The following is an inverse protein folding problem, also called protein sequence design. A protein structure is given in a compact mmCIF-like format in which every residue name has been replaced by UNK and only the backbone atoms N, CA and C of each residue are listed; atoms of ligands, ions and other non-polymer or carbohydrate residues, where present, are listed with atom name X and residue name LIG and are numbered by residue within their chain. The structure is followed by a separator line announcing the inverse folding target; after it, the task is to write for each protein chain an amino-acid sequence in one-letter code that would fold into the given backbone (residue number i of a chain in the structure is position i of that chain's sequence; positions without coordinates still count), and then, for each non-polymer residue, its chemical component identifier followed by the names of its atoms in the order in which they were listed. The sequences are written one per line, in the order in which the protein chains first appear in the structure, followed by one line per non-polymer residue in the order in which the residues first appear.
data_IF_353046288795
#
_entry.id   IF_353046288795
#
_cell.length_a   1.000
_cell.length_b   1.000
_cell.length_c   1.000
_cell.angle_alpha   90.00
_cell.angle_beta   90.00
_cell.angle_gamma   90.00
#
_symmetry.space_group_name_H-M   'P 1'
#
loop_
_entity.id
_entity.type
_entity.pdbx_description
1 polymer ?
#
# COMPACT_ATOMS: atom_id res chain seq x y z
N UNK A 1 -12.93 4.37 -11.36
CA UNK A 1 -12.36 3.32 -11.09
C UNK A 1 -10.67 3.21 -11.12
N UNK A 2 -10.20 3.11 -9.78
CA UNK A 2 -8.91 3.32 -10.27
C UNK A 2 -8.39 1.88 -9.82
N UNK A 3 -6.95 1.73 -10.59
CA UNK A 3 -6.47 0.84 -10.85
C UNK A 3 -5.86 -0.13 -9.92
N UNK A 4 -5.68 0.13 -8.67
CA UNK A 4 -5.24 -0.84 -7.55
C UNK A 4 -6.62 -1.40 -7.12
N UNK A 5 -8.11 -0.83 -7.53
CA UNK A 5 -9.03 -1.22 -6.98
C UNK A 5 -10.10 -1.52 -7.70
N UNK A 6 -9.76 -2.17 -9.10
CA UNK A 6 -10.71 -2.73 -10.23
C UNK A 6 -9.75 -3.83 -10.17
N UNK A 7 -8.74 -4.21 -9.80
CA UNK A 7 -7.89 -5.38 -10.07
C UNK A 7 -8.92 -6.60 -9.63
N UNK A 8 -7.99 -7.52 -10.49
CA UNK A 8 -9.25 -9.04 -10.44
C UNK A 8 -8.73 -9.30 -9.17
N UNK A 9 -10.39 -9.67 -8.14
CA UNK A 9 -10.76 -10.18 -7.07
C UNK A 9 -9.39 -11.32 -6.51
N UNK A 10 -9.46 -12.12 -7.61
CA UNK A 10 -8.61 -13.61 -7.13
C UNK A 10 -6.87 -13.29 -7.22
N UNK A 11 -6.56 -11.81 -8.20
CA UNK A 11 -5.34 -11.25 -8.02
C UNK A 11 -4.80 -10.91 -7.28
N UNK A 12 -5.98 -10.02 -6.94
CA UNK A 12 -5.57 -8.91 -5.42
C UNK A 12 -5.56 -10.21 -4.11
N UNK A 13 -6.41 -11.26 -3.69
CA UNK A 13 -6.34 -12.26 -2.87
C UNK A 13 -4.99 -13.14 -2.77
N UNK A 14 -4.47 -13.42 -4.17
CA UNK A 14 -3.13 -14.23 -4.55
C UNK A 14 -2.09 -13.15 -3.94
N UNK A 15 -2.36 -11.90 -4.62
CA UNK A 15 -0.31 -10.74 -4.09
C UNK A 15 -0.89 -10.55 -2.59
N UNK A 16 -1.95 -10.57 -1.78
CA UNK A 16 -1.92 -10.65 -0.45
C UNK A 16 -1.42 -12.00 0.15
N UNK A 17 -1.64 -13.22 -0.11
CA UNK A 17 -1.13 -14.37 0.18
C UNK A 17 0.61 -14.74 -0.22
N UNK A 18 1.18 -13.88 -1.72
CA UNK A 18 2.19 -14.03 -1.66
C UNK A 18 3.05 -13.22 -0.77
N UNK A 19 2.15 -11.79 -0.66
CA UNK A 19 3.33 -10.98 0.17
C UNK A 19 3.25 -11.38 1.74
N UNK A 20 2.27 -11.79 2.48
CA UNK A 20 2.02 -12.69 3.43
C UNK A 20 2.87 -14.04 3.93
N UNK A 21 3.39 -14.71 2.49
CA UNK A 21 3.59 -15.72 2.75
C UNK A 21 3.12 -16.73 3.06
N UNK A 22 1.47 -16.95 3.01
CA UNK A 22 0.60 -17.47 3.61
C UNK A 22 -0.49 -17.93 2.61
N UNK A 23 -1.30 -19.01 3.00
CA UNK A 23 -2.79 -19.92 2.42
C UNK A 23 -3.71 -19.34 2.74
N UNK A 24 -4.09 -19.40 1.77
CA UNK A 24 -5.91 -19.32 2.04
C UNK A 24 -6.78 -19.75 3.11
N UNK A 25 -6.13 -21.48 3.36
CA UNK A 25 -6.84 -21.74 4.32
C UNK A 25 -5.93 -21.86 5.95
N UNK A 26 -4.67 -21.06 5.92
CA UNK A 26 -3.63 -20.82 6.88
C UNK A 26 -5.14 -19.30 7.45
N UNK A 27 -5.04 -18.26 7.11
CA UNK A 27 -5.26 -17.12 6.94
C UNK A 27 -6.89 -17.44 7.68
N UNK A 28 -7.71 -18.14 7.51
CA UNK A 28 -8.86 -18.61 8.04
C UNK A 28 -9.09 -18.66 9.61
N UNK A 29 -8.62 -18.80 10.46
CA UNK A 29 -7.85 -18.77 11.91
C UNK A 29 -7.54 -17.49 12.29
N UNK A 30 -7.04 -16.46 11.73
CA UNK A 30 -6.02 -15.88 11.72
C UNK A 30 -6.96 -14.13 12.24
N UNK A 31 -6.20 -13.13 12.81
CA UNK A 31 -6.49 -12.09 13.13
C UNK A 31 -5.52 -10.96 12.28
N UNK A 32 -5.77 -10.22 11.31
CA UNK A 32 -5.30 -9.92 10.50
C UNK A 32 -5.67 -8.37 10.74
N UNK A 33 -4.41 -7.25 10.64
CA UNK A 33 -4.11 -5.87 10.50
C UNK A 33 -3.79 -5.30 9.36
N UNK A 34 -4.89 -4.93 8.54
CA UNK A 34 -4.62 -4.24 6.80
C UNK A 34 -4.47 -2.38 7.45
N UNK A 35 -2.77 -2.38 7.43
CA UNK A 35 -2.40 -0.74 7.65
C UNK A 35 -2.47 -0.26 6.29
N UNK A 36 -3.45 0.61 6.28
CA UNK A 36 -3.44 0.76 4.85
C UNK A 36 -4.75 0.60 3.82
N UNK A 37 -5.75 -0.30 4.48
CA UNK A 37 -6.81 -0.56 3.59
C UNK A 37 -7.38 0.00 1.88
N UNK A 38 -7.06 1.08 2.43
CA UNK A 38 -7.74 1.81 1.05
C UNK A 38 -9.47 1.73 1.90
N UNK A 39 -9.81 1.47 0.33
CA UNK A 39 -11.65 1.39 0.46
C UNK A 39 -11.76 -0.04 1.01
N UNK A 40 -10.73 -1.00 1.59
CA UNK A 40 -11.19 -2.20 2.12
C UNK A 40 -11.84 -3.19 0.97
N UNK A 41 -11.68 -3.06 -0.38
CA UNK A 41 -11.86 -4.43 -1.23
C UNK A 41 -11.20 -5.60 -0.72
N UNK A 42 -9.38 -5.63 -0.30
CA UNK A 42 -8.97 -6.81 0.01
C UNK A 42 -9.76 -7.05 1.31
N UNK A 43 -10.02 -6.44 2.12
CA UNK A 43 -10.53 -7.33 3.48
C UNK A 43 -11.92 -7.84 3.21
N UNK A 44 -12.67 -7.02 2.50
CA UNK A 44 -13.92 -7.97 2.52
C UNK A 44 -13.70 -9.30 1.86
N UNK A 45 -12.68 -9.24 0.95
CA UNK A 45 -12.56 -10.86 -0.01
C UNK A 45 -12.32 -11.69 0.93
N UNK A 46 -10.89 -11.05 1.80
CA UNK A 46 -10.24 -12.19 2.74
C UNK A 46 -11.75 -12.33 3.86
N UNK A 47 -12.07 -11.77 4.40
CA UNK A 47 -13.37 -11.88 5.76
C UNK A 47 -14.00 -13.05 4.92
N UNK A 48 -14.81 -12.61 3.72
CA UNK A 48 -15.36 -13.42 2.78
C UNK A 48 -14.71 -15.39 3.05
N UNK A 49 -13.53 -15.36 3.00
CA UNK A 49 -12.96 -16.49 3.05
C UNK A 49 -12.81 -16.63 4.56
N UNK A 50 -13.40 -16.28 5.43
CA UNK A 50 -13.14 -16.72 6.89
C UNK A 50 -12.18 -16.40 8.00
N UNK A 51 -10.96 -15.19 7.47
CA UNK A 51 -10.16 -14.44 8.08
C UNK A 51 -10.87 -13.24 8.87
N UNK A 52 -10.41 -12.62 10.36
CA UNK A 52 -11.24 -11.87 10.86
C UNK A 52 -10.08 -10.65 10.35
N UNK A 53 -10.84 -9.25 10.12
CA UNK A 53 -9.57 -8.34 9.72
C UNK A 53 -10.43 -6.84 10.36
N UNK A 54 -8.97 -6.27 10.79
CA UNK A 54 -9.24 -5.01 11.38
C UNK A 54 -8.34 -4.16 9.74
N UNK A 55 -9.24 -3.34 9.22
CA UNK A 55 -8.69 -2.60 8.32
C UNK A 55 -8.50 -1.17 8.42
N UNK A 56 -7.71 -0.24 8.30
CA UNK A 56 -7.53 0.82 8.87
C UNK A 56 -6.74 2.01 7.79
N UNK A 57 -7.38 3.22 7.57
CA UNK A 57 -7.03 4.06 6.80
C UNK A 57 -6.87 5.56 7.20
N UNK A 58 -5.97 5.95 6.74
CA UNK A 58 -6.21 7.70 7.15
C UNK A 58 -7.22 8.67 6.02
N UNK A 59 -7.46 8.04 5.25
CA UNK A 59 -8.23 9.05 3.93
C UNK A 59 -9.82 8.75 4.40
N UNK A 60 -10.40 9.51 3.94
CA UNK A 60 -11.87 9.47 4.21
C UNK A 60 -12.39 8.35 2.92
N UNK A 61 -11.54 7.57 2.43
CA UNK A 61 -12.21 6.09 2.06
C UNK A 61 -12.60 5.31 2.59
N UNK A 62 -12.02 5.59 4.01
CA UNK A 62 -12.47 4.19 5.18
C UNK A 62 -14.09 4.42 5.41
N UNK A 63 -14.78 5.59 4.85
CA UNK A 63 -16.09 5.45 5.59
C UNK A 63 -16.86 4.88 3.97
N UNK A 64 -16.33 4.52 2.96
CA UNK A 64 -16.91 3.79 1.66
C UNK A 64 -16.52 2.63 2.15
N UNK A 65 -15.37 2.03 2.98
CA UNK A 65 -15.22 0.63 2.89
C UNK A 65 -15.92 -0.15 4.22
N UNK A 66 -15.90 1.03 5.72
CA UNK A 66 -17.37 1.07 6.04
C UNK A 66 -18.75 0.42 5.68
N UNK A 67 -19.12 1.62 4.62
CA UNK A 67 -20.57 1.54 4.32
C UNK A 67 -21.05 0.11 3.44
N UNK A 68 -19.53 0.13 2.91
CA UNK A 68 -20.01 -1.32 1.63
C UNK A 68 -19.81 -2.75 2.74
N UNK A 69 -19.37 -2.50 4.01
CA UNK A 69 -18.77 -4.20 4.51
C UNK A 69 -20.20 -4.79 5.02
N UNK A 70 -20.07 -6.16 4.39
CA UNK A 70 -21.28 -6.52 4.65
C UNK A 70 -20.74 -8.05 5.69
N UNK A 71 -19.73 -8.16 6.02
CA UNK A 71 -18.81 -9.22 7.05
C UNK A 71 -18.82 -8.88 7.91
N UNK A 72 -19.39 -9.74 9.49
CA UNK A 72 -19.26 -9.36 10.64
C UNK A 72 -17.58 -9.60 11.19
N UNK A 73 -16.74 -10.51 10.60
CA UNK A 73 -15.53 -10.28 10.58
C UNK A 73 -14.26 -9.63 10.20
N UNK A 74 -15.01 -8.29 9.07
CA UNK A 74 -14.23 -7.22 8.56
C UNK A 74 -14.75 -5.85 9.59
N UNK A 75 -14.08 -5.50 10.11
CA UNK A 75 -13.95 -3.93 10.61
C UNK A 75 -13.21 -2.99 10.45
N UNK A 76 -13.75 -2.26 10.13
CA UNK A 76 -12.37 -0.66 9.58
C UNK A 76 -13.09 0.68 10.52
N UNK A 77 -11.44 1.29 10.71
CA UNK A 77 -11.17 2.54 11.46
C UNK A 77 -10.42 3.45 10.85
N UNK A 78 -10.96 4.67 11.09
CA UNK A 78 -9.89 5.77 10.66
C UNK A 78 -8.64 6.18 11.61
N UNK A 79 -7.18 5.82 10.78
CA UNK A 79 -6.08 5.85 11.57
C UNK A 79 -4.81 6.60 10.89
N UNK A 80 -4.00 6.77 11.62
CA UNK A 80 -2.81 7.14 11.04
C UNK A 80 -2.04 5.73 11.56
N UNK A 81 -1.01 5.86 10.68
CA UNK A 81 0.19 4.62 10.66
C UNK A 81 1.23 4.89 11.88
N UNK A 82 1.73 5.94 12.22
CA UNK A 82 2.48 6.62 13.20
C UNK A 82 1.74 7.04 14.42
N UNK A 83 0.31 6.84 14.46
CA UNK A 83 -0.24 6.32 16.02
C UNK A 83 -1.77 5.40 15.60
N UNK A 84 -1.66 3.92 15.47
CA UNK A 84 -2.24 3.01 15.18
C UNK A 84 -2.85 3.31 16.79
N UNK A 85 -4.26 2.95 16.55
CA UNK A 85 -5.40 3.23 17.83
C UNK A 85 -5.48 1.56 17.98
N UNK A 86 -4.26 0.63 17.91
CA UNK A 86 -4.83 -0.54 18.47
C UNK A 86 -3.89 -1.26 19.32
N UNK A 87 -3.92 -2.46 20.10
CA UNK A 87 -3.27 -2.84 20.92
C UNK A 87 -2.13 -3.65 20.35
N UNK A 88 -1.20 -3.76 21.06
CA UNK A 88 -0.02 -4.58 20.71
C UNK A 88 0.00 -5.57 21.48
N UNK A 89 0.40 -6.09 20.40
CA UNK A 89 0.96 -8.15 20.24
C UNK A 89 -0.69 -8.76 19.82
N UNK A 90 -1.48 -8.00 19.07
CA UNK A 90 -2.52 -8.65 18.97
C UNK A 90 -2.98 -9.29 18.07
N UNK A 91 -2.08 -9.07 16.75
CA UNK A 91 -2.34 -9.62 15.29
C UNK A 91 -1.47 -10.54 14.93
N UNK A 92 -2.26 -11.62 14.15
CA UNK A 92 -1.34 -12.95 13.37
C UNK A 92 -0.82 -12.26 12.33
N UNK A 93 -1.27 -11.69 11.53
CA UNK A 93 -0.48 -10.47 10.08
C UNK A 93 -0.73 -9.55 10.79
N UNK A 94 0.19 -8.75 10.33
CA UNK A 94 0.08 -7.37 9.92
C UNK A 94 0.84 -6.97 8.34
N UNK A 95 -0.09 -6.40 7.69
CA UNK A 95 -0.38 -6.27 6.26
C UNK A 95 -0.17 -4.85 6.19
N UNK A 96 0.92 -3.96 5.64
CA UNK A 96 1.16 -2.49 5.30
C UNK A 96 1.64 -2.28 3.56
N UNK A 97 0.81 -2.67 2.72
CA UNK A 97 1.46 -2.45 1.20
C UNK A 97 0.78 -1.31 0.54
N UNK A 98 2.19 -0.81 0.47
CA UNK A 98 1.78 0.72 -0.37
C UNK A 98 1.73 1.79 0.40
N UNK A 99 2.12 2.26 1.48
CA UNK A 99 1.14 2.82 2.61
C UNK A 99 2.70 3.73 3.62
N UNK A 100 3.87 2.96 3.85
CA UNK A 100 5.14 3.48 4.52
C UNK A 100 5.22 4.34 3.88
N UNK A 101 5.78 4.37 2.57
CA UNK A 101 6.45 4.86 0.99
C UNK A 101 6.08 6.45 1.51
N UNK A 102 4.64 6.59 1.87
CA UNK A 102 3.81 7.89 1.81
C UNK A 102 3.74 8.66 2.90
N UNK A 103 4.51 7.96 4.21
CA UNK A 103 5.17 9.00 5.55
C UNK A 103 6.08 9.72 5.29
N UNK A 104 6.12 10.71 6.24
CA UNK A 104 7.59 11.52 6.44
C UNK A 104 8.07 10.70 6.72
N UNK A 105 8.30 9.91 7.11
CA UNK A 105 9.65 8.65 7.60
C UNK A 105 8.86 7.09 7.60
N UNK A 106 9.40 6.45 6.73
CA UNK A 106 8.55 4.82 6.77
C UNK A 106 9.26 4.46 7.75
N UNK A 107 10.62 4.10 8.00
CA UNK A 107 11.19 3.15 9.00
C UNK A 107 10.36 3.70 10.43
N UNK A 108 10.10 4.79 11.06
CA UNK A 108 9.49 5.56 11.78
C UNK A 108 7.87 5.16 12.05
N UNK A 109 7.53 4.98 11.03
CA UNK A 109 6.04 4.12 10.82
C UNK A 109 5.93 2.71 10.65
N UNK A 110 7.59 2.28 10.11
CA UNK A 110 7.07 0.45 10.35
C UNK A 110 7.37 0.44 11.97
N UNK A 111 7.87 1.29 12.71
CA UNK A 111 8.34 1.44 14.46
C UNK A 111 6.86 1.40 14.91
N UNK A 112 6.06 2.13 14.36
CA UNK A 112 4.70 2.50 15.10
C UNK A 112 4.05 1.18 14.88
N UNK A 113 3.64 0.53 13.87
CA UNK A 113 2.76 -0.61 13.46
C UNK A 113 3.25 -1.79 13.97
N UNK A 114 4.90 -2.09 14.27
CA UNK A 114 5.41 -3.60 14.54
C UNK A 114 4.79 -3.82 15.87
N UNK A 115 5.03 -3.14 16.68
CA UNK A 115 4.25 -3.38 18.19
C UNK A 115 2.88 -4.45 18.00
N UNK A 116 2.19 -4.12 16.85
CA UNK A 116 1.06 -4.36 17.05
C UNK A 116 1.08 -6.35 16.53
N UNK A 117 1.82 -6.48 15.99
CA UNK A 117 2.12 -7.87 15.83
C UNK A 117 2.45 -8.49 16.57
N UNK A 118 1.53 -9.83 16.88
CA UNK A 118 2.07 -10.73 18.34
C UNK A 118 2.71 -11.23 18.34
N UNK A 119 3.76 -12.02 19.50
CA UNK A 119 4.89 -13.09 18.94
C UNK A 119 4.37 -14.22 18.16
N UNK A 120 5.18 -14.58 17.30
CA UNK A 120 5.06 -15.77 16.27
C UNK A 120 4.31 -15.26 15.13
N UNK A 121 3.72 -14.10 15.14
CA UNK A 121 3.29 -13.18 13.95
C UNK A 121 4.33 -12.69 13.12
N UNK A 122 3.24 -12.19 11.89
CA UNK A 122 4.31 -11.92 10.88
C UNK A 122 4.11 -10.18 10.50
N UNK A 123 4.36 -9.64 10.08
CA UNK A 123 4.88 -8.14 9.49
C UNK A 123 5.14 -8.96 7.99
N UNK A 124 4.04 -7.45 6.95
CA UNK A 124 4.98 -7.56 5.43
C UNK A 124 4.56 -6.33 4.93
N UNK A 125 5.63 -5.78 4.65
CA UNK A 125 5.37 -4.69 4.43
C UNK A 125 6.11 -4.30 2.54
N UNK A 126 5.12 -3.70 2.15
CA UNK A 126 5.47 -3.19 0.73
C UNK A 126 5.89 -1.87 0.39
N UNK A 127 7.44 -1.98 0.08
CA UNK A 127 7.98 -0.47 -0.44
C UNK A 127 8.75 -0.27 -1.87
N UNK A 128 8.55 1.12 -2.22
CA UNK A 128 9.29 1.31 -3.70
C UNK A 128 10.39 1.14 -3.46
N UNK A 129 11.49 0.58 -4.35
CA UNK A 129 12.88 0.16 -4.88
C UNK A 129 13.32 1.61 -5.23
N UNK A 130 14.59 2.02 -5.18
CA UNK A 130 15.62 3.57 -5.86
C UNK A 130 15.59 3.08 -7.20
N UNK A 131 15.12 4.15 -8.01
CA UNK A 131 14.82 4.41 -9.72
C UNK A 131 16.00 5.50 -9.96
N UNK A 132 16.93 4.79 -10.74
CA UNK A 132 17.96 5.96 -11.59
C UNK A 132 17.52 6.55 -12.42
N UNK A 133 16.49 6.20 -13.28
CA UNK A 133 15.77 6.85 -14.57
C UNK A 133 15.99 8.39 -14.84
N UNK A 134 15.95 9.17 -16.20
CA UNK A 134 15.85 10.45 -16.04
C UNK A 134 14.42 10.32 -15.40
N UNK A 135 13.12 9.98 -15.90
CA UNK A 135 12.10 10.42 -16.50
C UNK A 135 12.11 10.21 -14.50
N UNK A 136 11.62 9.27 -13.68
CA UNK A 136 11.32 9.32 -12.98
C UNK A 136 11.83 10.56 -11.76
N UNK A 137 13.65 10.72 -11.93
CA UNK A 137 14.08 12.01 -11.36
C UNK A 137 13.13 13.28 -11.82
N UNK A 138 12.96 13.42 -13.02
CA UNK A 138 12.30 14.91 -13.48
C UNK A 138 10.94 14.55 -12.69
N UNK A 139 10.36 13.89 -12.60
CA UNK A 139 9.03 13.54 -11.73
C UNK A 139 9.02 13.69 -10.50
N UNK A 140 10.11 13.42 -9.54
CA UNK A 140 10.29 13.59 -8.44
C UNK A 140 10.34 14.92 -8.18
N UNK A 141 11.69 15.75 -9.07
CA UNK A 141 11.72 17.26 -9.17
C UNK A 141 10.29 17.73 -9.15
N UNK A 142 9.31 17.68 -10.06
CA UNK A 142 8.06 18.15 -10.78
C UNK A 142 6.94 18.09 -9.15
N UNK A 143 6.78 16.78 -8.85
CA UNK A 143 6.54 16.54 -7.24
C UNK A 143 7.07 17.74 -5.86
N UNK A 144 7.87 17.99 -6.09
CA UNK A 144 8.56 18.90 -4.71
C UNK A 144 7.68 19.52 -5.14
N UNK A 145 7.24 20.29 -5.86
CA UNK A 145 6.87 21.69 -5.91
C UNK A 145 5.09 21.38 -6.36
N UNK A 146 5.08 20.91 -6.59
CA UNK A 146 3.06 20.69 -7.36
C UNK A 146 2.62 19.67 -6.43
N UNK A 147 3.22 19.08 -5.22
CA UNK A 147 2.03 17.94 -4.21
C UNK A 147 1.51 18.94 -3.21
N UNK A 148 2.88 20.36 -2.96
CA UNK A 148 2.06 21.53 -2.27
C UNK A 148 0.97 21.96 -2.25
N UNK A 149 0.06 21.94 -3.82
CA UNK A 149 -0.71 22.66 -4.49
C UNK A 149 -1.59 21.91 -4.20
N UNK A 150 -3.11 22.70 -3.75
CA UNK A 150 -4.59 22.13 -3.41
C UNK A 150 -4.85 21.03 -5.20
N UNK A 151 -5.60 19.95 -4.49
CA UNK A 151 -5.46 18.43 -5.29
C UNK A 151 -6.05 19.17 -6.59
N UNK A 152 -7.44 19.95 -6.63
CA UNK A 152 -8.12 20.27 -7.61
C UNK A 152 -7.42 21.27 -8.63
N UNK A 153 -6.51 22.27 -8.61
CA UNK A 153 -5.76 22.65 -9.78
C UNK A 153 -4.37 21.90 -9.96
N UNK A 154 -3.99 20.79 -8.97
CA UNK A 154 -3.01 19.84 -9.71
C UNK A 154 -3.74 18.84 -10.52
N UNK A 155 -4.70 18.70 -10.73
CA UNK A 155 -5.89 17.85 -11.38
C UNK A 155 -5.65 18.77 -13.21
N UNK A 156 -5.91 19.93 -12.98
CA UNK A 156 -6.13 21.01 -14.17
C UNK A 156 -4.73 21.43 -14.28
N UNK A 157 -3.61 21.42 -13.93
CA UNK A 157 -2.22 21.83 -14.11
C UNK A 157 -1.64 20.52 -15.17
N UNK A 158 -2.12 19.30 -14.44
CA UNK A 158 -1.54 18.10 -15.26
C UNK A 158 -2.11 18.10 -16.04
N UNK A 159 -3.54 18.17 -15.92
CA UNK A 159 -4.35 17.69 -17.52
C UNK A 159 -4.32 18.30 -18.48
N UNK A 160 -3.90 19.46 -18.42
CA UNK A 160 -3.32 20.64 -19.36
C UNK A 160 -1.34 20.27 -19.86
N UNK A 161 -0.98 19.75 -19.21
CA UNK A 161 0.50 19.65 -19.26
C UNK A 161 1.24 18.23 -19.20
N UNK A 162 1.20 17.24 -18.40
CA UNK A 162 1.51 16.01 -18.52
C UNK A 162 1.10 15.07 -19.55
N UNK A 163 -1.13 14.94 -19.18
CA UNK A 163 -1.74 14.47 -19.49
C UNK A 163 -1.66 14.01 -21.35
N UNK A 164 -1.66 15.25 -21.74
CA UNK A 164 -1.53 14.86 -23.47
C UNK A 164 -0.05 14.21 -23.64
N UNK A 165 0.59 14.43 -23.32
CA UNK A 165 2.11 13.84 -23.82
C UNK A 165 2.56 12.69 -23.16
N UNK A 166 1.57 12.13 -22.05
CA UNK A 166 1.62 11.04 -21.39
C UNK A 166 0.42 10.11 -22.19
N UNK A 167 -0.68 10.33 -22.82
CA UNK A 167 -1.67 10.00 -23.28
C UNK A 167 -0.90 9.32 -24.71
N UNK A 168 -0.54 10.31 -25.44
CA UNK A 168 0.18 9.90 -26.67
C UNK A 168 1.04 8.86 -26.59
N UNK A 169 2.06 8.95 -25.72
CA UNK A 169 3.08 8.10 -25.64
C UNK A 169 2.49 6.63 -25.08
N UNK A 170 1.69 6.53 -24.11
CA UNK A 170 0.80 5.31 -23.80
C UNK A 170 0.52 4.50 -24.91
N UNK A 171 -0.43 5.31 -25.80
CA UNK A 171 -1.43 5.01 -26.74
C UNK A 171 -0.77 4.07 -27.81
N UNK A 172 0.63 5.29 -28.39
CA UNK A 172 1.27 4.39 -29.06
C UNK A 172 2.17 3.36 -28.96
N UNK A 173 2.24 3.15 -27.80
CA UNK A 173 2.83 1.95 -26.92
C UNK A 173 1.74 0.89 -26.82
N UNK A 174 0.60 0.95 -27.34
CA UNK A 174 -0.32 -0.03 -27.57
C UNK A 174 -1.48 0.03 -25.72
N UNK A 175 -1.19 0.92 -25.11
CA UNK A 175 -2.00 1.00 -24.12
C UNK A 175 -3.07 0.70 -24.33
N UNK A 176 -4.04 -0.20 -23.68
CA UNK A 176 -5.11 -0.25 -23.14
C UNK A 176 -6.14 0.12 -22.07
N UNK A 177 -5.30 1.25 -21.54
CA UNK A 177 -6.10 2.13 -21.11
C UNK A 177 -6.39 3.14 -21.08
N UNK A 178 -7.73 3.62 -20.35
CA UNK A 178 -8.64 4.44 -20.98
C UNK A 178 -7.95 6.05 -20.16
N UNK A 179 -8.95 6.98 -20.55
CA UNK A 179 -8.49 8.33 -20.40
C UNK A 179 -7.91 8.71 -18.76
N UNK A 180 -9.40 8.48 -18.11
CA UNK A 180 -9.51 8.40 -16.60
C UNK A 180 -8.34 7.55 -16.01
N UNK A 181 -8.03 6.31 -16.01
CA UNK A 181 -6.70 4.87 -15.47
C UNK A 181 -5.48 6.16 -15.56
N UNK A 182 -5.71 6.98 -16.53
CA UNK A 182 -4.04 7.66 -17.39
C UNK A 182 -3.55 8.66 -16.48
N UNK A 183 -5.12 9.38 -16.14
CA UNK A 183 -5.20 10.33 -15.13
C UNK A 183 -4.88 10.21 -14.07
N UNK A 184 -5.45 9.07 -13.11
CA UNK A 184 -5.25 8.61 -11.97
C UNK A 184 -3.93 7.96 -12.18
N UNK A 185 -3.00 7.31 -12.53
CA UNK A 185 -1.77 7.06 -12.80
C UNK A 185 -0.74 8.49 -12.62
N UNK A 186 -0.88 9.68 -13.40
CA UNK A 186 -0.27 11.05 -12.58
C UNK A 186 -0.62 10.78 -12.01
N UNK A 187 -1.46 11.29 -11.71
CA UNK A 187 -2.10 11.65 -9.84
C UNK A 187 -1.41 10.97 -8.79
N UNK A 188 -1.28 9.03 -8.75
CA UNK A 188 -0.49 8.78 -8.14
C UNK A 188 1.33 8.95 -7.70
N UNK A 189 1.66 9.30 -9.17
CA UNK A 189 2.85 9.80 -8.91
C UNK A 189 3.33 11.17 -8.69
N UNK A 190 2.25 11.61 -9.24
CA UNK A 190 2.97 13.19 -8.54
C UNK A 190 2.09 14.44 -7.03
N UNK A 191 0.36 13.28 -6.89
CA UNK A 191 0.08 13.93 -5.93
C UNK A 191 0.62 13.83 -4.42
N UNK A 192 0.87 12.60 -3.87
CA UNK A 192 1.39 12.49 -2.54
C UNK A 192 2.61 13.82 -2.24
N UNK A 193 2.89 14.07 -1.08
CA UNK A 193 4.24 15.13 -0.93
C UNK A 193 5.17 14.20 -0.31
N UNK A 194 5.06 12.80 0.53
CA UNK A 194 6.01 12.07 0.90
C UNK A 194 6.05 10.58 -0.19
N UNK A 195 7.26 10.49 -0.81
CA UNK A 195 7.69 9.13 -1.31
C UNK A 195 8.76 9.25 -0.98
N UNK A 196 9.02 7.94 -0.45
CA UNK A 196 10.30 7.11 0.06
C UNK A 196 10.97 6.29 -0.81
N UNK A 197 12.09 5.83 -1.33
CA UNK A 197 12.58 4.85 -1.79
C UNK A 197 13.55 3.90 -0.83
N UNK A 198 13.45 2.49 -0.34
CA UNK A 198 14.54 2.01 0.42
C UNK A 198 14.86 0.45 -0.56
N UNK A 199 16.10 0.57 -0.47
CA UNK A 199 17.01 -0.99 -0.47
C UNK A 199 16.77 -1.77 0.16
N UNK A 200 16.73 -3.00 -0.42
CA UNK A 200 16.04 -4.59 0.36
C UNK A 200 17.76 -4.49 1.59
N UNK A 201 18.33 -3.88 1.57
CA UNK A 201 19.03 -3.79 2.87
C UNK A 201 18.92 -3.49 4.29
N UNK A 202 18.53 -1.85 3.55
CA UNK A 202 17.98 -1.21 4.62
C UNK A 202 16.45 -1.50 5.22
N UNK A 203 15.47 -2.11 4.15
CA UNK A 203 14.42 -3.04 5.02
C UNK A 203 14.22 -4.08 5.61
N UNK A 204 15.19 -4.72 5.38
CA UNK A 204 15.91 -5.96 6.17
C UNK A 204 16.20 -5.68 7.64
N UNK A 205 17.55 -4.62 7.57
CA UNK A 205 17.52 -4.30 8.67
C UNK A 205 16.93 -3.49 9.71
N UNK A 206 15.61 -2.91 9.08
CA UNK A 206 14.34 -2.55 9.73
C UNK A 206 14.06 -4.02 10.85
N UNK A 207 13.30 -5.12 10.40
CA UNK A 207 13.55 -6.31 10.91
C UNK A 207 13.80 -6.96 11.45
N UNK A 208 15.57 -6.87 11.60
CA UNK A 208 16.63 -7.82 12.32
C UNK A 208 16.56 -6.76 13.81
N UNK A 209 16.94 -5.00 13.55
CA UNK A 209 16.95 -4.44 14.35
C UNK A 209 16.09 -4.77 15.62
N UNK A 210 14.84 -5.46 15.24
CA UNK A 210 13.66 -5.35 16.05
C UNK A 210 13.53 -7.55 16.47
N UNK A 211 14.63 -8.08 15.75
CA UNK A 211 14.75 -9.66 16.25
C UNK A 211 13.74 -10.00 15.48
N UNK A 212 13.04 -10.33 14.03
CA UNK A 212 12.25 -11.08 13.32
C UNK A 212 13.42 -12.11 12.99
N UNK A 213 12.84 -12.86 12.52
CA UNK A 213 13.93 -14.29 11.90
C UNK A 213 12.98 -14.20 10.73
N UNK A 214 13.12 -15.39 9.61
CA UNK A 214 12.78 -15.39 8.62
C UNK A 214 12.68 -14.33 7.87
N UNK A 215 13.56 -13.18 7.48
CA UNK A 215 12.80 -12.44 7.08
C UNK A 215 13.45 -12.79 5.81
N UNK A 216 12.58 -12.07 4.76
CA UNK A 216 12.56 -12.89 2.92
C UNK A 216 11.91 -11.62 2.37
N UNK A 217 12.14 -11.64 0.56
CA UNK A 217 11.38 -10.73 -0.34
C UNK A 217 10.71 -12.01 -0.62
N UNK A 218 9.86 -11.48 -0.89
CA UNK A 218 8.59 -12.27 -1.55
C UNK A 218 8.03 -11.86 -2.81
N UNK A 219 7.91 -10.84 -2.89
CA UNK A 219 7.76 -10.29 -4.42
C UNK A 219 8.13 -8.96 -4.72
N UNK A 220 8.71 -9.03 -5.85
CA UNK A 220 9.60 -7.92 -6.51
C UNK A 220 8.79 -7.52 -7.99
N UNK A 221 8.90 -6.10 -8.14
CA UNK A 221 8.23 -5.62 -9.40
C UNK A 221 9.28 -4.64 -9.85
N UNK A 222 8.76 -4.03 -11.04
CA UNK A 222 9.57 -2.79 -11.78
C UNK A 222 9.83 -1.16 -10.65
N UNK A 223 8.28 -1.45 -9.76
CA UNK A 223 8.46 -0.06 -8.89
C UNK A 223 8.81 -0.30 -6.90
N UNK A 224 8.80 -2.02 -6.72
CA UNK A 224 8.85 -1.74 -5.51
C UNK A 224 9.29 -3.50 -5.11
N UNK A 225 8.97 -3.86 -3.74
CA UNK A 225 9.25 -5.10 -3.09
C UNK A 225 8.77 -5.51 -1.79
N UNK A 226 7.90 -6.28 -1.81
CA UNK A 226 7.61 -7.20 -0.16
C UNK A 226 8.78 -7.82 0.15
N UNK A 227 8.58 -7.38 1.62
CA UNK A 227 9.48 -8.11 2.28
C UNK A 227 8.22 -8.13 3.61
N UNK A 228 8.73 -9.99 4.23
CA UNK A 228 7.90 -10.29 5.59
C UNK A 228 8.59 -10.99 6.25
N UNK A 229 8.21 -10.55 7.50
CA UNK A 229 9.39 -11.19 8.57
C UNK A 229 8.34 -11.94 9.84
N UNK A 230 8.94 -12.51 10.76
CA UNK A 230 8.27 -13.46 11.93
C UNK A 230 8.96 -12.68 13.08
N UNK A 231 7.94 -12.51 13.95
CA UNK A 231 8.24 -11.76 15.22
C UNK A 231 8.71 -13.02 16.35
#
# INVERSE_FOLDING_TARGET
KDKTWDADNEAMVKRFLTETDETMDAIKTKIIFDAGCGNGKLDSLLAANGATILGMDFANCIEEAYARNEFRNAHFIQGDVQYPPVISEHFDIVHCSGVLIHTNNAELSFSCIEPTVKPGGKLSVWLYHPRKDLIHNTFNFIRRFTSKLPLGFQYYLYAVTIFPVSYCIKKLKGSKQNSREMMVDILDWLTPEFRSEHEHAEATAWYDKRGYKNTRITTVNNFGFNIVGEK
#
